data_IF_672427215657
#
_entry.id   IF_672427215657
#
_cell.length_a   1.000
_cell.length_b   1.000
_cell.length_c   1.000
_cell.angle_alpha   90.00
_cell.angle_beta   90.00
_cell.angle_gamma   90.00
#
_symmetry.space_group_name_H-M   'P 1'
#
loop_
_entity.id
_entity.type
_entity.pdbx_description
1 polymer ?
#
# COMPACT_ATOMS: atom_id res chain seq x y z
N UNK A 1 -42.28 36.60 -21.72
CA UNK A 1 -42.44 35.23 -20.88
C UNK A 1 -40.56 35.05 -20.49
N UNK A 2 -40.46 35.15 -19.26
CA UNK A 2 -39.02 35.29 -18.94
C UNK A 2 -38.99 34.00 -17.78
N UNK A 3 -38.02 33.33 -17.67
CA UNK A 3 -37.39 32.41 -16.91
C UNK A 3 -36.35 32.01 -17.30
N UNK A 4 -35.11 32.81 -17.48
CA UNK A 4 -34.44 32.91 -16.07
C UNK A 4 -33.52 31.49 -16.59
N UNK A 5 -32.60 30.94 -17.25
CA UNK A 5 -31.34 30.53 -16.91
C UNK A 5 -30.59 30.94 -15.96
N UNK A 6 -30.87 30.93 -14.87
CA UNK A 6 -29.51 31.28 -13.27
C UNK A 6 -28.17 30.88 -14.05
N UNK A 7 -27.38 31.74 -14.60
CA UNK A 7 -26.01 31.80 -14.46
C UNK A 7 -25.44 31.32 -13.18
N UNK A 8 -25.33 29.91 -12.69
CA UNK A 8 -24.75 29.42 -11.58
C UNK A 8 -23.12 29.88 -11.73
N UNK A 9 -23.21 30.92 -10.60
CA UNK A 9 -22.03 31.73 -10.79
C UNK A 9 -20.79 30.76 -10.43
N UNK A 10 -19.49 31.20 -10.86
CA UNK A 10 -18.77 29.98 -10.52
C UNK A 10 -17.69 29.84 -9.59
N UNK A 11 -17.81 28.60 -8.58
CA UNK A 11 -17.72 28.59 -7.35
C UNK A 11 -16.21 28.97 -7.47
N UNK A 12 -16.00 29.79 -6.07
CA UNK A 12 -14.47 30.41 -5.74
C UNK A 12 -13.91 28.68 -5.26
N UNK A 13 -13.04 28.34 -6.54
CA UNK A 13 -11.69 27.05 -6.10
C UNK A 13 -10.82 27.97 -5.66
N UNK A 14 -11.04 27.57 -4.65
CA UNK A 14 -9.91 28.20 -3.33
C UNK A 14 -8.61 27.59 -4.26
N UNK A 15 -7.47 27.98 -4.55
CA UNK A 15 -6.37 26.99 -4.92
C UNK A 15 -5.45 26.39 -3.58
N UNK A 16 -5.59 25.65 -3.66
CA UNK A 16 -5.09 24.37 -2.38
C UNK A 16 -3.09 25.02 -2.33
N UNK A 17 -2.85 25.68 -1.25
CA UNK A 17 -1.42 26.53 -0.92
C UNK A 17 -0.41 25.31 -1.74
N UNK A 18 0.38 25.41 -2.08
CA UNK A 18 1.45 24.83 -2.72
C UNK A 18 2.11 23.84 -1.39
N UNK A 19 2.72 24.62 -0.42
CA UNK A 19 2.98 23.38 0.85
C UNK A 19 2.37 22.27 0.34
N UNK A 20 0.67 22.63 0.84
CA UNK A 20 -0.06 21.31 0.67
C UNK A 20 -0.01 20.12 -0.27
N UNK A 21 0.17 20.52 -1.46
CA UNK A 21 0.49 19.44 -2.71
C UNK A 21 2.03 19.01 -2.58
N UNK A 22 2.98 19.59 -1.98
CA UNK A 22 4.18 18.98 -1.84
C UNK A 22 4.03 17.99 -1.00
N UNK A 23 3.77 18.43 0.64
CA UNK A 23 3.53 17.26 1.22
C UNK A 23 2.33 16.39 1.15
N UNK A 24 1.40 16.08 -0.12
CA UNK A 24 0.56 15.03 -0.20
C UNK A 24 1.22 14.36 -1.14
N UNK A 25 2.65 15.02 -1.70
CA UNK A 25 3.08 14.31 -3.07
C UNK A 25 4.19 13.84 -2.34
N UNK A 26 4.89 14.07 -1.27
CA UNK A 26 6.19 13.46 -0.74
C UNK A 26 6.38 11.97 -0.44
N UNK A 27 4.51 11.43 0.15
CA UNK A 27 4.70 10.08 -0.03
C UNK A 27 4.90 9.07 -1.04
N UNK A 28 4.26 9.52 -2.19
CA UNK A 28 4.45 8.80 -3.72
C UNK A 28 5.68 8.64 -4.16
N UNK A 29 6.62 9.53 -3.60
CA UNK A 29 8.27 9.42 -4.38
C UNK A 29 8.51 8.07 -3.55
N UNK A 30 8.79 7.87 -2.09
CA UNK A 30 8.81 7.04 -1.42
C UNK A 30 8.22 5.68 -2.10
N UNK A 31 6.83 5.70 -2.39
CA UNK A 31 5.59 3.94 -2.39
C UNK A 31 6.56 4.12 -3.81
N UNK A 32 6.59 5.27 -4.72
CA UNK A 32 7.40 4.99 -6.48
C UNK A 32 8.97 4.09 -6.22
N UNK A 33 9.73 4.82 -5.07
CA UNK A 33 11.19 4.39 -5.14
C UNK A 33 11.05 2.86 -4.89
N UNK A 34 10.09 2.19 -3.74
CA UNK A 34 10.14 0.83 -3.18
C UNK A 34 9.68 -0.40 -4.19
N UNK A 35 8.69 0.13 -5.02
CA UNK A 35 8.18 -0.13 -6.81
C UNK A 35 9.23 -0.59 -7.22
N UNK A 36 9.89 0.58 -7.43
CA UNK A 36 10.96 0.37 -8.19
C UNK A 36 11.74 -0.98 -7.74
N UNK A 37 12.77 -0.69 -6.54
CA UNK A 37 13.64 -1.20 -5.82
C UNK A 37 12.81 -2.77 -5.97
N UNK A 38 12.08 -3.13 -5.89
CA UNK A 38 11.15 -4.73 -5.83
C UNK A 38 11.26 -5.27 -7.45
N UNK A 39 10.59 -4.70 -8.28
CA UNK A 39 10.46 -4.57 -9.75
C UNK A 39 12.16 -4.70 -10.46
N UNK A 40 13.25 -4.50 -9.33
CA UNK A 40 14.70 -4.48 -10.60
C UNK A 40 15.52 -5.59 -9.50
N UNK A 41 15.29 -5.81 -7.80
CA UNK A 41 16.38 -6.24 -7.35
C UNK A 41 15.49 -7.70 -6.66
N UNK A 42 14.11 -7.47 -6.66
CA UNK A 42 13.41 -8.53 -5.70
C UNK A 42 13.45 -10.30 -7.09
N UNK A 43 13.37 -9.43 -7.93
CA UNK A 43 13.24 -10.68 -9.05
C UNK A 43 14.51 -11.13 -9.01
N UNK A 44 15.43 -10.49 -9.66
CA UNK A 44 16.97 -10.56 -9.62
C UNK A 44 17.57 -11.60 -8.60
N UNK A 45 17.42 -11.21 -7.44
CA UNK A 45 18.06 -11.70 -6.14
C UNK A 45 17.17 -13.49 -5.90
N UNK A 46 16.30 -13.22 -6.58
CA UNK A 46 15.41 -14.34 -5.97
C UNK A 46 15.98 -15.61 -7.07
N UNK A 47 16.07 -15.01 -8.35
CA UNK A 47 16.28 -15.80 -9.72
C UNK A 47 17.71 -16.50 -9.42
N UNK A 48 18.84 -15.49 -9.64
CA UNK A 48 19.86 -15.80 -9.72
C UNK A 48 20.94 -16.09 -8.56
N UNK A 49 20.45 -16.01 -6.90
CA UNK A 49 21.31 -15.71 -5.82
C UNK A 49 20.25 -17.15 -5.01
N UNK A 50 18.88 -16.88 -5.19
CA UNK A 50 18.10 -18.03 -4.19
C UNK A 50 17.86 -19.29 -5.23
N UNK A 51 18.20 -19.22 -7.11
CA UNK A 51 17.93 -20.15 -7.45
C UNK A 51 15.91 -20.73 -7.61
N UNK A 52 15.11 -19.82 -7.56
CA UNK A 52 13.83 -19.70 -7.63
C UNK A 52 13.52 -19.87 -9.17
N UNK A 53 12.98 -21.05 -9.39
CA UNK A 53 12.54 -21.10 -10.92
C UNK A 53 12.00 -19.27 -11.15
N UNK A 54 12.32 -18.77 -12.53
CA UNK A 54 11.47 -17.71 -13.04
C UNK A 54 10.04 -17.82 -13.49
N UNK A 55 9.65 -19.24 -13.51
CA UNK A 55 7.88 -19.55 -13.95
C UNK A 55 7.60 -19.20 -12.35
N UNK A 56 7.63 -19.60 -10.93
CA UNK A 56 7.62 -19.19 -9.73
C UNK A 56 7.48 -18.22 -9.40
N UNK A 57 8.69 -17.23 -9.24
CA UNK A 57 8.60 -15.45 -9.18
C UNK A 57 7.54 -15.22 -10.09
N UNK A 58 7.43 -15.07 -11.52
CA UNK A 58 6.77 -14.78 -12.11
C UNK A 58 5.35 -14.84 -11.71
N UNK A 59 4.69 -16.17 -11.38
CA UNK A 59 3.52 -16.29 -10.98
C UNK A 59 3.31 -16.22 -9.79
N UNK A 60 4.12 -15.92 -8.46
CA UNK A 60 3.76 -14.96 -7.52
C UNK A 60 3.87 -13.31 -7.56
N UNK A 61 4.30 -12.45 -8.40
CA UNK A 61 4.54 -11.49 -8.56
C UNK A 61 3.18 -11.13 -9.54
N UNK A 62 2.71 -12.19 -10.38
CA UNK A 62 1.37 -11.86 -11.07
C UNK A 62 -0.31 -12.61 -10.40
N UNK A 63 0.32 -13.08 -9.48
CA UNK A 63 -0.67 -13.18 -8.68
C UNK A 63 -1.12 -11.78 -7.25
N UNK A 64 0.43 -11.16 -6.72
CA UNK A 64 0.68 -9.65 -6.36
C UNK A 64 -0.24 -8.32 -6.82
N UNK A 65 -0.14 -8.71 -8.44
CA UNK A 65 -0.58 -7.90 -9.35
C UNK A 65 -2.20 -8.09 -9.08
N UNK A 66 -2.30 -9.41 -9.23
CA UNK A 66 -3.73 -9.42 -9.19
C UNK A 66 -4.49 -9.06 -7.57
N UNK A 67 -4.06 -9.50 -6.52
CA UNK A 67 -4.32 -9.11 -5.91
C UNK A 67 -4.61 -7.19 -5.57
N UNK A 68 -3.60 -6.41 -5.80
CA UNK A 68 -3.44 -4.96 -6.19
C UNK A 68 -4.68 -4.21 -6.95
N UNK A 69 -5.36 -4.93 -7.61
CA UNK A 69 -6.10 -5.00 -8.94
C UNK A 69 -7.42 -4.87 -7.84
N UNK A 70 -7.72 -5.69 -6.96
CA UNK A 70 -8.74 -5.75 -6.22
C UNK A 70 -9.20 -5.33 -4.58
N UNK A 71 -7.85 -5.09 -4.51
CA UNK A 71 -7.30 -3.78 -3.12
C UNK A 71 -7.72 -2.64 -3.80
N UNK A 72 -7.22 -2.02 -4.47
CA UNK A 72 -7.02 -0.68 -4.87
C UNK A 72 -8.30 -0.06 -4.87
N UNK A 73 -9.71 -1.01 -5.92
CA UNK A 73 -10.33 -0.69 -5.92
C UNK A 73 -11.21 -0.63 -5.14
N UNK A 74 -11.08 -1.72 -3.77
CA UNK A 74 -11.50 -1.83 -2.66
C UNK A 74 -11.50 -0.76 -1.24
N UNK A 75 -10.18 -0.53 -1.28
CA UNK A 75 -10.01 0.46 -0.22
C UNK A 75 -10.22 1.60 -1.09
N UNK A 76 -10.10 2.40 -2.51
CA UNK A 76 -11.08 3.33 -2.88
C UNK A 76 -12.01 3.73 -2.41
N UNK A 77 -12.89 2.39 -3.03
CA UNK A 77 -14.69 2.88 -2.62
C UNK A 77 -14.94 3.14 -1.15
N UNK A 78 -14.09 2.51 -0.09
CA UNK A 78 -14.22 2.18 1.19
C UNK A 78 -14.13 3.45 1.99
N UNK A 79 -12.61 4.10 1.21
CA UNK A 79 -12.12 5.69 1.61
C UNK A 79 -13.46 6.64 0.95
N UNK A 80 -13.79 6.72 -0.05
CA UNK A 80 -14.75 7.94 -0.15
C UNK A 80 -16.22 7.41 -0.03
N UNK A 81 -16.50 6.34 1.16
CA UNK A 81 -17.60 6.46 2.02
C UNK A 81 -17.38 6.81 3.09
N UNK A 82 -16.47 6.95 3.36
CA UNK A 82 -16.27 7.03 5.29
C UNK A 82 -16.53 8.76 5.39
N UNK A 83 -17.58 9.22 5.91
CA UNK A 83 -17.30 10.05 6.98
C UNK A 83 -17.20 10.83 7.80
N UNK A 84 -15.81 11.92 8.21
CA UNK A 84 -15.15 11.91 9.38
C UNK A 84 -15.43 13.05 9.41
N UNK A 85 -15.02 13.21 10.40
CA UNK A 85 -14.61 15.03 11.17
C UNK A 85 -13.28 15.71 10.52
N UNK A 86 -12.58 14.93 10.30
CA UNK A 86 -10.86 14.97 9.70
C UNK A 86 -10.43 14.95 8.16
N UNK A 87 -12.14 14.58 7.41
CA UNK A 87 -11.90 14.39 6.22
C UNK A 87 -11.44 13.33 5.30
N UNK A 88 -11.63 12.96 4.70
CA UNK A 88 -12.04 11.29 3.90
C UNK A 88 -10.45 10.81 3.85
N UNK A 89 -9.79 11.23 3.35
CA UNK A 89 -8.30 11.24 2.99
C UNK A 89 -7.50 10.71 3.50
N UNK A 90 -7.66 11.75 4.63
CA UNK A 90 -6.37 12.38 6.29
C UNK A 90 -6.94 11.07 7.36
N UNK A 91 -7.87 10.44 7.29
CA UNK A 91 -8.61 9.24 8.20
C UNK A 91 -8.20 8.21 8.11
N UNK A 92 -8.15 7.63 6.55
CA UNK A 92 -7.53 6.31 5.92
C UNK A 92 -5.71 6.53 6.11
N UNK A 93 -5.26 7.69 6.22
CA UNK A 93 -3.99 7.59 6.15
C UNK A 93 -3.45 7.73 7.57
N UNK A 94 -4.47 8.02 8.68
CA UNK A 94 -4.31 7.99 10.00
C UNK A 94 -4.25 6.24 10.42
N UNK A 95 -5.28 5.95 9.68
CA UNK A 95 -5.78 4.59 9.99
C UNK A 95 -4.72 3.34 9.39
N UNK A 96 -4.21 3.63 8.37
CA UNK A 96 -2.82 2.84 7.96
C UNK A 96 -2.04 3.00 8.56
N UNK A 97 -1.72 3.55 9.71
CA UNK A 97 -0.50 3.88 10.59
C UNK A 97 -0.48 2.60 11.68
N UNK A 98 -1.97 2.27 12.20
CA UNK A 98 -2.25 0.85 12.78
C UNK A 98 -1.99 -0.17 12.15
N UNK A 99 -2.32 -1.11 11.42
CA UNK A 99 -1.77 -2.04 10.57
C UNK A 99 -0.14 -2.11 10.46
N UNK A 100 0.52 -0.57 9.64
CA UNK A 100 1.62 -0.83 9.66
C UNK A 100 2.38 -1.39 10.59
N UNK A 101 2.18 -0.17 11.70
CA UNK A 101 2.83 -0.40 12.76
C UNK A 101 2.58 -2.17 13.17
N UNK A 102 1.56 -2.45 13.74
CA UNK A 102 1.44 -3.68 14.32
C UNK A 102 2.21 -4.65 13.31
N UNK A 103 2.08 -5.19 11.66
CA UNK A 103 2.78 -5.71 10.80
C UNK A 103 4.60 -5.51 11.17
N UNK A 104 5.08 -4.38 11.47
CA UNK A 104 5.88 -3.57 11.53
C UNK A 104 6.74 -4.40 12.94
N UNK A 105 5.85 -4.54 13.95
CA UNK A 105 6.63 -5.23 15.19
C UNK A 105 6.33 -6.67 14.85
N UNK A 106 5.50 -7.06 14.18
CA UNK A 106 4.94 -8.57 14.63
C UNK A 106 6.29 -9.36 13.44
N UNK A 107 6.68 -8.42 12.28
CA UNK A 107 8.48 -8.78 11.74
C UNK A 107 9.31 -9.18 12.66
N UNK A 108 9.51 -7.95 13.73
CA UNK A 108 10.68 -7.61 14.34
C UNK A 108 10.98 -8.49 16.05
N UNK A 109 9.73 -8.62 16.34
CA UNK A 109 9.01 -9.18 17.27
C UNK A 109 8.03 -10.04 17.24
N UNK A 110 8.43 -11.43 16.36
CA UNK A 110 7.48 -12.60 15.91
C UNK A 110 7.29 -13.19 17.42
N UNK A 111 5.85 -13.67 17.75
CA UNK A 111 5.69 -14.11 19.01
C UNK A 111 6.24 -15.28 19.43
N UNK A 112 6.66 -15.79 20.49
CA UNK A 112 7.46 -17.05 21.08
C UNK A 112 6.86 -18.01 20.86
N UNK A 113 5.68 -18.25 20.66
CA UNK A 113 4.81 -19.44 20.54
C UNK A 113 5.19 -20.24 18.76
N UNK A 114 5.98 -19.15 17.95
CA UNK A 114 6.33 -19.43 16.68
C UNK A 114 7.66 -20.35 16.13
N UNK A 115 8.45 -20.79 17.00
CA UNK A 115 9.26 -21.39 17.06
C UNK A 115 9.03 -22.33 16.05
N UNK A 116 9.94 -22.28 15.19
CA UNK A 116 10.17 -23.12 13.61
C UNK A 116 10.43 -24.05 14.15
N UNK A 117 9.20 -25.27 13.97
CA UNK A 117 10.19 -26.96 14.84
C UNK A 117 11.26 -26.79 13.95
N UNK A 118 12.40 -26.48 14.85
CA UNK A 118 14.15 -27.27 14.90
C UNK A 118 13.90 -28.45 14.50
N UNK A 119 14.44 -28.61 13.08
CA UNK A 119 14.18 -30.42 12.66
C UNK A 119 15.39 -30.98 13.95
N UNK A 120 14.53 -31.83 14.64
CA UNK A 120 14.66 -32.55 16.20
C UNK A 120 16.08 -33.30 15.42
N UNK A 121 17.39 -33.10 15.55
CA UNK A 121 18.66 -33.40 15.65
C UNK A 121 18.24 -34.91 15.77
N UNK A 122 18.59 -35.54 14.38
CA UNK A 122 18.82 -36.55 14.00
C UNK A 122 19.65 -37.48 14.64
N UNK A 123 19.11 -37.92 16.23
CA UNK A 123 19.59 -39.18 17.09
C UNK A 123 20.85 -39.07 16.65
N UNK A 124 21.92 -39.26 17.26
CA UNK A 124 23.19 -40.14 17.42
C UNK A 124 22.92 -41.44 17.18
N UNK A 125 23.66 -42.05 16.31
CA UNK A 125 23.96 -43.46 16.40
C UNK A 125 24.29 -43.95 15.21
#
# INVERSE_FOLDING_TARGET
MADAHAAASPVPVDRVPWPTVFTYGVPAVGAGYMYLLIGLYVMKFSTDVLLISPLVMGLIFSASRVWDAVSDPLVGYLSDRTRSRFGRRRTWMAASILPISATFVMIFAPPTGLTGRSPSSASTR
#
